data_IF_496309738016
#
_entry.id   IF_496309738016
#
_cell.length_a   1.000
_cell.length_b   1.000
_cell.length_c   1.000
_cell.angle_alpha   90.00
_cell.angle_beta   90.00
_cell.angle_gamma   90.00
#
_symmetry.space_group_name_H-M   'P 1'
#
loop_
_entity.id
_entity.type
_entity.pdbx_description
1 polymer ?
#
# COMPACT_ATOMS: atom_id res chain seq x y z
N UNK A 1 1.54 15.26 6.89
CA UNK A 1 1.53 13.61 7.14
C UNK A 1 0.23 12.63 7.33
N UNK A 2 0.17 11.65 6.27
CA UNK A 2 -1.18 11.37 6.52
C UNK A 2 -0.59 9.53 6.61
N UNK A 3 -1.00 8.82 7.55
CA UNK A 3 -1.29 7.62 7.49
C UNK A 3 -2.09 6.86 7.66
N UNK A 4 -2.44 5.74 6.81
CA UNK A 4 -3.78 4.60 6.42
C UNK A 4 -2.97 3.49 6.38
N UNK A 5 -3.37 2.49 7.59
CA UNK A 5 -3.64 0.53 7.41
C UNK A 5 -5.15 0.23 7.05
N UNK A 6 -4.34 -0.94 5.96
CA UNK A 6 -5.86 -1.71 5.04
C UNK A 6 -5.23 -2.63 4.79
N UNK A 7 -6.06 -3.71 4.97
CA UNK A 7 -6.04 -5.14 4.70
C UNK A 7 -5.44 -5.34 2.92
N UNK A 8 -4.54 -6.64 2.56
CA UNK A 8 -4.48 -6.44 1.28
C UNK A 8 -4.38 -8.27 0.88
N UNK A 9 -5.42 -8.69 0.68
CA UNK A 9 -5.90 -9.86 0.78
C UNK A 9 -4.70 -10.82 -0.39
N UNK A 10 -4.16 -10.34 -1.40
CA UNK A 10 -3.39 -10.99 -2.37
C UNK A 10 -2.26 -11.19 -1.94
N UNK A 11 -1.59 -10.39 -0.65
CA UNK A 11 -0.57 -10.84 -0.04
C UNK A 11 -0.35 -11.98 0.43
N UNK A 12 -0.18 -13.58 -0.02
CA UNK A 12 0.31 -14.54 -0.26
C UNK A 12 1.91 -15.22 0.51
N UNK A 13 2.69 -14.28 0.01
CA UNK A 13 4.62 -14.31 -0.43
C UNK A 13 5.65 -13.24 0.20
N UNK A 14 6.45 -13.94 0.52
CA UNK A 14 7.54 -12.61 1.09
C UNK A 14 7.85 -11.72 0.42
N UNK A 15 8.04 -12.30 -1.42
CA UNK A 15 8.10 -11.13 -2.37
C UNK A 15 7.15 -10.27 -2.76
N UNK A 16 5.92 -10.99 -2.60
CA UNK A 16 4.68 -9.78 -2.84
C UNK A 16 4.79 -8.56 -1.81
N UNK A 17 5.43 -9.34 -0.41
CA UNK A 17 5.80 -7.79 0.53
C UNK A 17 6.53 -6.58 -0.30
N UNK A 18 7.77 -7.19 -0.83
CA UNK A 18 8.88 -6.75 -1.29
C UNK A 18 8.44 -5.56 -2.42
N UNK A 19 7.51 -5.84 -3.79
CA UNK A 19 7.17 -6.03 -4.34
C UNK A 19 6.45 -4.67 -3.96
N UNK A 20 5.39 -4.70 -3.35
CA UNK A 20 4.34 -3.76 -2.72
C UNK A 20 5.25 -2.40 -1.95
N UNK A 21 5.97 -2.49 -1.22
CA UNK A 21 6.28 -1.98 -0.59
C UNK A 21 7.75 -1.01 -1.54
N UNK A 22 8.81 -1.78 -2.60
CA UNK A 22 9.33 -0.68 -3.63
C UNK A 22 8.58 0.25 -4.20
N UNK A 23 7.23 -0.67 -4.53
CA UNK A 23 6.35 0.48 -5.78
C UNK A 23 5.61 1.17 -5.29
N UNK A 24 5.31 1.28 -3.89
CA UNK A 24 4.49 2.40 -3.37
C UNK A 24 5.63 3.30 -2.72
N UNK A 25 7.12 3.05 -1.88
CA UNK A 25 8.29 4.02 -1.62
C UNK A 25 8.47 4.80 -2.66
N UNK A 26 8.45 4.50 -4.40
CA UNK A 26 8.77 4.97 -5.39
C UNK A 26 7.67 6.16 -5.66
N UNK A 27 6.84 6.45 -5.43
CA UNK A 27 5.84 7.52 -5.59
C UNK A 27 5.98 8.23 -4.30
N UNK A 28 6.08 9.31 -5.36
CA UNK A 28 6.78 10.75 -5.21
C UNK A 28 5.84 11.24 -3.41
N UNK A 29 6.35 11.17 -2.62
CA UNK A 29 5.15 11.99 -1.59
C UNK A 29 5.09 10.65 -0.63
N UNK A 30 5.26 9.43 -1.22
CA UNK A 30 5.06 8.08 -0.15
C UNK A 30 6.65 8.52 0.74
N UNK A 31 6.11 8.65 2.24
CA UNK A 31 7.53 8.63 3.51
C UNK A 31 7.74 7.12 4.56
N UNK A 32 6.79 6.43 4.09
CA UNK A 32 7.14 5.28 4.65
C UNK A 32 6.00 3.86 4.10
N UNK A 33 6.29 2.58 3.80
CA UNK A 33 5.40 1.82 3.71
C UNK A 33 5.88 0.74 4.48
N UNK A 34 4.85 -0.08 5.43
CA UNK A 34 4.82 -1.17 6.00
C UNK A 34 3.80 -2.03 5.21
N UNK A 35 4.37 -3.52 5.59
CA UNK A 35 3.43 -4.18 4.81
C UNK A 35 3.92 -5.84 5.73
N UNK A 36 2.52 -5.99 6.07
CA UNK A 36 2.96 -7.50 7.27
C UNK A 36 1.66 -8.49 6.57
N UNK A 37 3.12 -9.64 6.13
CA UNK A 37 2.51 -10.67 5.29
C UNK A 37 1.58 -11.57 6.42
N UNK A 38 1.73 -11.52 7.60
CA UNK A 38 0.96 -12.93 8.57
C UNK A 38 -0.24 -12.32 9.05
N UNK A 39 -0.22 -10.75 8.46
CA UNK A 39 -1.49 -10.05 9.06
C UNK A 39 -2.68 -9.61 7.85
N UNK A 40 -1.31 -9.69 6.83
CA UNK A 40 -1.79 -9.62 5.10
C UNK A 40 -2.12 -7.74 5.48
N UNK A 41 -1.51 -6.86 6.38
CA UNK A 41 -1.92 -5.54 6.58
C UNK A 41 -0.37 -4.78 6.26
N UNK A 42 -1.14 -3.71 5.15
CA UNK A 42 -0.27 -2.75 4.82
C UNK A 42 -0.28 -1.33 5.45
N UNK A 43 0.48 -0.69 5.82
CA UNK A 43 0.46 0.61 6.60
C UNK A 43 1.34 1.71 5.47
N UNK A 44 0.60 2.49 5.11
CA UNK A 44 1.21 3.70 3.73
C UNK A 44 1.68 4.89 5.04
N UNK A 45 2.73 5.46 4.63
CA UNK A 45 2.32 6.97 4.96
C UNK A 45 2.86 7.58 4.17
N UNK A 46 2.36 8.83 3.62
CA UNK A 46 2.53 9.49 2.62
C UNK A 46 2.16 11.42 2.88
N UNK A 47 2.96 12.31 2.27
CA UNK A 47 2.27 13.78 2.52
C UNK A 47 1.46 13.94 1.05
N UNK A 48 0.57 14.15 1.60
CA UNK A 48 -0.18 15.12 0.90
C UNK A 48 -0.50 16.66 1.36
N UNK A 49 0.00 17.49 -0.22
CA UNK A 49 0.50 16.97 -1.20
C UNK A 49 2.07 16.78 -1.25
N UNK A 50 2.59 15.99 -2.43
CA UNK A 50 1.80 15.28 -3.15
C UNK A 50 1.07 14.34 -3.94
N UNK A 51 1.49 13.27 -2.62
CA UNK A 51 0.79 12.01 -2.90
C UNK A 51 -0.55 11.78 -2.09
N UNK A 52 -1.57 11.12 -3.06
CA UNK A 52 -2.82 11.10 -2.50
C UNK A 52 -3.16 9.71 -2.03
N UNK A 53 -4.49 9.20 -1.28
CA UNK A 53 -4.64 8.27 -1.19
C UNK A 53 -5.10 7.03 -2.33
N UNK A 54 -5.49 7.89 -3.59
CA UNK A 54 -6.05 7.29 -4.97
C UNK A 54 -5.28 7.13 -5.56
N UNK A 55 -4.07 7.83 -5.69
CA UNK A 55 -3.05 7.29 -6.00
C UNK A 55 -2.06 6.12 -5.76
N UNK A 56 -2.18 5.62 -4.46
CA UNK A 56 -1.50 4.57 -3.70
C UNK A 56 -2.73 3.70 -4.15
N UNK A 57 -3.78 3.74 -3.88
CA UNK A 57 -4.74 2.66 -4.32
C UNK A 57 -4.71 2.37 -5.79
N UNK A 58 -4.80 3.39 -7.01
CA UNK A 58 -4.53 3.01 -8.12
C UNK A 58 -3.28 2.14 -8.63
N UNK A 59 -2.09 2.76 -7.75
CA UNK A 59 -1.11 2.06 -7.59
C UNK A 59 -0.64 0.45 -7.73
N UNK A 60 -1.29 0.39 -5.99
CA UNK A 60 -1.59 -1.31 -5.88
C UNK A 60 -2.70 -2.18 -6.57
N UNK A 61 -3.40 -1.61 -7.52
CA UNK A 61 -4.54 -2.25 -8.27
C UNK A 61 -3.67 -2.46 -9.77
N UNK A 62 -2.92 -1.44 -9.95
CA UNK A 62 -1.91 -1.73 -10.84
C UNK A 62 -1.12 -2.66 -11.17
N UNK A 63 -0.36 -2.90 -9.91
CA UNK A 63 0.62 -4.35 -9.53
C UNK A 63 -0.30 -5.44 -8.74
N UNK A 64 -1.78 -5.60 -8.96
CA UNK A 64 -2.77 -6.65 -8.48
C UNK A 64 -2.73 -6.75 -7.33
N UNK A 65 -2.44 -6.21 -6.39
CA UNK A 65 -2.41 -5.75 -5.00
C UNK A 65 -3.24 -5.05 -4.33
N UNK A 66 -4.88 -5.42 -4.93
CA UNK A 66 -5.76 -4.30 -4.52
C UNK A 66 -6.15 -4.08 -2.94
N UNK A 67 -6.32 -2.90 -1.97
CA UNK A 67 -6.67 -3.06 -0.95
C UNK A 67 -8.13 -3.81 -0.61
N UNK A 68 -8.43 -5.12 0.52
CA UNK A 68 -9.07 -5.21 0.45
C UNK A 68 -10.84 -4.43 0.58
N UNK A 69 -11.49 -4.38 -0.29
CA UNK A 69 -13.01 -3.62 -0.23
C UNK A 69 -13.00 -3.90 1.67
N UNK A 70 -13.16 -2.25 2.01
CA UNK A 70 -13.87 -2.30 3.64
C UNK A 70 -15.56 -2.69 2.69
N UNK A 71 -15.71 -3.47 3.59
CA UNK A 71 -17.42 -3.80 3.59
C UNK A 71 -18.29 -2.45 3.76
N UNK A 72 -19.00 -1.51 3.00
CA UNK A 72 -19.39 -0.80 3.01
C UNK A 72 -20.66 -0.95 4.05
#
# INVERSE_FOLDING_TARGET
MQTKKFEVPNISCGHCVMTIKNELSDLAGVTKVEADRETRMVTVEWQEPPATWEQIKNRLVEINYPPAPGTN
#
